data_IF_046675529160
#
_entry.id   IF_046675529160
#
_cell.length_a   1.000
_cell.length_b   1.000
_cell.length_c   1.000
_cell.angle_alpha   90.00
_cell.angle_beta   90.00
_cell.angle_gamma   90.00
#
_symmetry.space_group_name_H-M   'P 1'
#
loop_
_entity.id
_entity.type
_entity.pdbx_description
1 polymer ?
#
# COMPACT_ATOMS: atom_id res chain seq x y z
N UNK A 1 8.66 13.40 16.66
CA UNK A 1 8.83 13.70 15.63
C UNK A 1 8.59 12.71 14.63
N UNK A 2 8.01 11.37 15.07
CA UNK A 2 7.74 10.55 13.93
C UNK A 2 5.99 11.15 13.07
N UNK A 3 5.57 10.94 14.41
CA UNK A 3 3.70 11.82 14.07
C UNK A 3 4.13 13.12 13.60
N UNK A 4 4.84 14.16 13.71
CA UNK A 4 4.83 15.39 12.76
C UNK A 4 5.34 15.62 11.58
N UNK A 5 6.09 14.38 11.30
CA UNK A 5 6.75 14.68 9.71
C UNK A 5 5.39 13.52 9.18
N UNK A 6 4.66 12.39 9.58
CA UNK A 6 3.33 12.07 9.04
C UNK A 6 1.96 13.07 8.88
N UNK A 7 2.09 14.56 9.69
CA UNK A 7 0.93 15.59 9.60
C UNK A 7 1.57 15.76 8.55
N UNK A 8 2.76 16.69 8.62
CA UNK A 8 3.02 17.09 7.58
C UNK A 8 3.05 16.58 5.94
N UNK A 9 3.49 15.81 5.57
CA UNK A 9 3.06 14.46 4.45
C UNK A 9 1.36 14.31 3.87
N UNK A 10 0.62 14.05 5.30
CA UNK A 10 -0.69 13.96 5.08
C UNK A 10 -1.19 15.63 4.62
N UNK A 11 -0.65 16.53 5.10
CA UNK A 11 -1.15 18.09 4.99
C UNK A 11 -0.79 18.20 3.27
N UNK A 12 0.01 18.32 2.84
CA UNK A 12 0.76 18.09 1.68
C UNK A 12 -0.54 17.80 0.74
N UNK A 13 -0.25 16.16 1.16
CA UNK A 13 -1.49 15.53 0.29
C UNK A 13 -2.92 15.85 -0.41
N UNK A 14 -3.34 16.13 0.96
CA UNK A 14 -4.63 16.54 1.38
C UNK A 14 -4.37 17.97 0.39
N UNK A 15 -4.01 18.86 0.71
CA UNK A 15 -3.47 19.88 -0.31
C UNK A 15 -3.38 19.91 -1.95
N UNK A 16 -3.11 18.61 -1.92
CA UNK A 16 -2.65 18.51 -3.79
C UNK A 16 -4.09 18.11 -4.06
N UNK A 17 -4.85 17.45 -3.35
CA UNK A 17 -6.25 17.01 -3.86
C UNK A 17 -6.11 15.53 -4.00
N UNK A 18 -4.53 14.91 -3.44
CA UNK A 18 -5.01 13.33 -3.28
C UNK A 18 -5.53 12.26 -2.52
N UNK A 19 -5.75 11.25 -3.09
CA UNK A 19 -6.39 10.48 -2.03
C UNK A 19 -6.14 9.80 -1.52
N UNK A 20 -6.50 9.99 0.37
CA UNK A 20 -5.04 9.22 1.44
C UNK A 20 -5.52 7.73 1.67
N UNK A 21 -4.97 6.81 1.42
CA UNK A 21 -5.45 5.81 1.91
C UNK A 21 -4.58 5.28 3.28
N UNK A 22 -5.13 4.73 4.49
CA UNK A 22 -4.78 4.39 5.65
C UNK A 22 -4.79 3.00 5.69
N UNK A 23 -3.61 2.21 6.06
CA UNK A 23 -4.10 0.68 5.98
C UNK A 23 -2.62 0.23 7.17
N UNK A 24 -3.90 -0.48 7.95
CA UNK A 24 -3.02 -1.38 9.48
C UNK A 24 -1.99 -2.01 9.17
N UNK A 25 -0.94 -2.71 9.36
CA UNK A 25 0.20 -3.65 9.19
C UNK A 25 -0.39 -4.83 8.72
N UNK A 26 -1.07 -5.02 9.30
CA UNK A 26 -1.63 -6.53 9.04
C UNK A 26 -2.59 -6.83 7.84
N UNK A 27 -3.11 -5.60 7.35
CA UNK A 27 -3.88 -5.08 5.94
C UNK A 27 -2.86 -5.53 4.95
N UNK A 28 -1.65 -4.53 5.55
CA UNK A 28 -0.60 -4.60 4.04
C UNK A 28 -0.03 -5.63 4.21
N UNK A 29 0.44 -6.51 5.42
CA UNK A 29 0.60 -7.84 5.21
C UNK A 29 -0.21 -8.95 4.59
N UNK A 30 -1.29 -8.90 4.84
CA UNK A 30 -2.44 -9.87 4.05
C UNK A 30 -2.55 -9.30 2.27
N UNK A 31 -2.68 -7.62 1.92
CA UNK A 31 -2.31 -7.90 0.64
C UNK A 31 -1.56 -7.60 0.26
N UNK A 32 -0.25 -8.12 0.24
CA UNK A 32 0.92 -8.75 -0.53
C UNK A 32 1.13 -10.35 0.17
N UNK A 33 1.09 -10.71 1.08
CA UNK A 33 1.26 -12.42 1.30
C UNK A 33 0.02 -12.62 1.21
N UNK A 34 -1.12 -12.24 1.54
CA UNK A 34 -2.10 -13.26 1.44
C UNK A 34 -2.93 -13.66 3.07
N UNK A 35 -1.76 -13.51 3.86
CA UNK A 35 -2.05 -13.55 5.61
C UNK A 35 -1.62 -12.54 6.40
N UNK A 36 -2.18 -11.65 7.40
CA UNK A 36 -2.10 -10.31 8.26
C UNK A 36 -0.87 -11.21 9.27
N UNK A 37 -0.85 -12.34 9.43
CA UNK A 37 0.51 -12.81 10.13
C UNK A 37 1.85 -13.02 9.64
N UNK A 38 1.86 -12.50 7.91
CA UNK A 38 3.75 -12.67 7.56
C UNK A 38 4.52 -11.88 8.36
N UNK A 39 5.65 -12.55 8.18
CA UNK A 39 6.97 -11.96 8.71
C UNK A 39 7.67 -11.12 7.58
N UNK A 40 8.28 -9.98 8.24
CA UNK A 40 9.01 -9.42 7.24
C UNK A 40 9.35 -9.86 6.42
N UNK A 41 10.25 -10.66 6.56
CA UNK A 41 11.18 -11.86 5.65
C UNK A 41 10.33 -11.66 4.01
N UNK A 42 8.78 -13.07 4.39
CA UNK A 42 8.19 -13.01 3.73
C UNK A 42 7.86 -12.16 2.67
N UNK A 43 7.60 -10.44 3.27
CA UNK A 43 7.29 -9.62 2.54
C UNK A 43 8.25 -8.81 1.81
N UNK A 44 9.75 -8.97 1.94
CA UNK A 44 10.31 -8.88 1.03
C UNK A 44 10.78 -9.89 0.23
N UNK A 45 10.49 -11.01 -0.16
CA UNK A 45 10.59 -12.15 -0.58
C UNK A 45 9.51 -11.86 -1.52
N UNK A 46 8.23 -11.69 -1.43
CA UNK A 46 7.16 -11.31 -2.32
C UNK A 46 7.53 -10.16 -3.05
N UNK A 47 8.62 -9.13 -2.67
CA UNK A 47 8.25 -7.78 -3.14
C UNK A 47 9.37 -8.27 -4.58
N UNK A 48 10.29 -9.21 -4.19
CA UNK A 48 11.07 -9.60 -5.28
C UNK A 48 10.19 -10.60 -6.88
N UNK A 49 9.16 -11.12 -6.28
CA UNK A 49 7.81 -11.72 -6.98
C UNK A 49 6.86 -10.64 -7.72
N UNK A 50 7.04 -9.79 -7.26
CA UNK A 50 5.70 -9.22 -7.43
C UNK A 50 6.64 -7.67 -8.68
N UNK A 51 7.72 -7.40 -8.41
CA UNK A 51 8.26 -6.37 -9.19
C UNK A 51 9.83 -7.24 -8.93
N UNK A 52 9.77 -8.20 -10.73
CA UNK A 52 11.10 -8.47 -10.51
C UNK A 52 12.02 -7.36 -11.38
N UNK A 53 13.15 -6.87 -10.72
CA UNK A 53 13.73 -5.48 -11.46
C UNK A 53 13.89 -4.83 -10.75
N UNK A 54 13.18 -4.79 -9.68
CA UNK A 54 13.06 -3.25 -8.60
C UNK A 54 14.22 -3.50 -7.82
N UNK A 55 14.95 -2.25 -7.75
CA UNK A 55 16.29 -2.02 -6.81
C UNK A 55 15.39 -1.16 -5.60
N UNK A 56 15.34 -2.09 -4.33
CA UNK A 56 14.98 -1.54 -3.44
C UNK A 56 16.46 -0.76 -2.87
N UNK A 57 16.50 0.70 -2.90
CA UNK A 57 17.14 1.44 -2.62
C UNK A 57 17.01 1.71 -0.83
N UNK A 58 17.14 0.92 -0.18
CA UNK A 58 17.75 1.12 1.35
C UNK A 58 16.71 0.76 2.31
N UNK A 59 16.59 0.40 3.88
CA UNK A 59 15.98 -0.54 4.37
C UNK A 59 14.33 -0.81 4.59
N UNK A 60 14.07 0.58 4.34
CA UNK A 60 12.56 1.10 4.41
C UNK A 60 11.89 0.91 3.19
N UNK A 61 12.72 0.64 1.97
CA UNK A 61 11.82 0.50 0.88
C UNK A 61 10.63 -0.70 0.41
N UNK A 62 11.01 -1.67 0.80
CA UNK A 62 10.26 -2.79 1.20
C UNK A 62 8.68 -2.65 1.58
N UNK A 63 9.27 -1.96 2.57
CA UNK A 63 8.04 -1.59 3.70
C UNK A 63 7.41 -0.64 2.88
N UNK A 64 7.76 0.49 1.98
CA UNK A 64 7.30 1.39 1.76
C UNK A 64 6.76 1.01 0.19
N UNK A 65 7.31 0.07 -0.55
CA UNK A 65 6.40 -0.55 -1.92
C UNK A 65 5.11 -1.34 -1.50
N UNK A 66 5.37 -2.23 -0.28
CA UNK A 66 4.67 -3.43 0.57
C UNK A 66 3.07 -2.64 0.80
N UNK A 67 3.38 -0.99 1.16
CA UNK A 67 2.04 -0.31 1.25
C UNK A 67 1.44 0.22 0.49
N UNK A 68 2.26 0.89 -0.84
CA UNK A 68 2.01 1.24 -2.22
C UNK A 68 0.86 0.16 -3.05
N UNK A 69 1.47 -1.50 -2.96
CA UNK A 69 1.22 -2.04 -3.59
C UNK A 69 -0.49 -2.63 -2.50
N UNK A 70 -0.71 -2.49 -1.72
CA UNK A 70 -1.52 -3.03 -0.38
C UNK A 70 -2.82 -1.93 -1.17
N UNK A 71 -2.29 -0.40 -1.06
CA UNK A 71 -3.11 0.74 -1.57
C UNK A 71 -3.34 0.06 -3.18
N UNK A 72 -2.86 0.21 -4.25
CA UNK A 72 -3.26 -0.31 -5.27
C UNK A 72 -4.49 -1.68 -5.58
N UNK A 73 -4.15 -2.13 -4.69
CA UNK A 73 -4.99 -3.56 -4.56
C UNK A 73 -6.46 -3.17 -3.79
N UNK A 74 -6.23 -2.26 -2.94
CA UNK A 74 -7.71 -2.22 -2.73
C UNK A 74 -8.47 -0.96 -2.98
N UNK A 75 -7.53 -0.28 -4.30
CA UNK A 75 -8.09 0.76 -5.27
C UNK A 75 -9.11 0.27 -6.27
N UNK A 76 -8.06 -0.54 -6.89
CA UNK A 76 -8.55 -1.53 -8.09
C UNK A 76 -9.93 -2.62 -7.29
N UNK A 77 -9.83 -3.15 -6.47
CA UNK A 77 -10.86 -3.46 -6.24
C UNK A 77 -12.13 -3.05 -5.80
N UNK A 78 -12.19 -2.13 -4.68
CA UNK A 78 -13.50 -1.24 -4.81
C UNK A 78 -13.90 -0.28 -6.53
N UNK A 79 -12.87 0.11 -7.24
CA UNK A 79 -13.17 0.23 -8.49
C UNK A 79 -14.01 -0.54 -9.04
N UNK A 80 -13.23 -2.21 -9.07
CA UNK A 80 -14.12 -3.62 -9.89
C UNK A 80 -15.30 -3.88 -9.25
N UNK A 81 -15.52 -3.63 -8.23
CA UNK A 81 -16.83 -3.45 -7.35
C UNK A 81 -18.11 -2.82 -7.64
N UNK A 82 -17.37 -1.15 -7.59
CA UNK A 82 -18.26 -0.09 -8.51
C UNK A 82 -18.53 -0.15 -9.80
N UNK A 83 -17.78 -0.99 -10.56
CA UNK A 83 -18.20 -1.30 -11.78
C UNK A 83 -19.12 -2.34 -12.37
N UNK A 84 -19.34 -3.23 -11.17
CA UNK A 84 -20.02 -4.63 -10.76
C UNK A 84 -21.39 -4.41 -10.53
N UNK A 85 -21.43 -3.43 -9.58
CA UNK A 85 -22.75 -3.11 -9.00
C UNK A 85 -23.57 -1.97 -9.58
N UNK A 86 -23.11 -1.60 -10.97
CA UNK A 86 -23.97 -0.45 -12.11
C UNK A 86 -24.02 0.46 -11.51
N UNK A 87 -23.27 1.37 -10.36
CA UNK A 87 -23.18 2.09 -9.64
C UNK A 87 -22.92 3.45 -10.37
N UNK A 88 -22.62 3.45 -11.86
CA UNK A 88 -22.09 4.40 -12.46
C UNK A 88 -22.93 4.83 -14.03
N UNK A 89 -24.00 5.15 -13.88
CA UNK A 89 -24.37 5.75 -14.52
C UNK A 89 -24.92 6.55 -13.96
#
# INVERSE_FOLDING_TARGET
KLGQARGVVLLAAAGAGLHIGEYHPSTVKKGVVGTGGADKKQIQAMMAVLLPGAKLAGPDAADALAVAITHAHHVASAAALARRSGIGA
#
